data_IF_163453258634
#
_entry.id   IF_163453258634
#
_cell.length_a   1.000
_cell.length_b   1.000
_cell.length_c   1.000
_cell.angle_alpha   90.00
_cell.angle_beta   90.00
_cell.angle_gamma   90.00
#
_symmetry.space_group_name_H-M   'P 1'
#
loop_
_entity.id
_entity.type
_entity.pdbx_description
1 polymer ?
#
# COMPACT_ATOMS: atom_id res chain seq x y z
N UNK A 1 27.09 -55.17 54.98
CA UNK A 1 25.98 -53.91 54.69
C UNK A 1 25.78 -53.57 53.01
N UNK A 2 25.18 -54.21 52.45
CA UNK A 2 25.13 -53.92 50.79
C UNK A 2 23.99 -52.76 50.55
N UNK A 3 24.09 -51.88 50.42
CA UNK A 3 23.28 -50.61 49.97
C UNK A 3 22.78 -50.73 48.56
N UNK A 4 21.55 -51.22 48.40
CA UNK A 4 20.89 -51.20 47.10
C UNK A 4 20.61 -49.70 46.51
N UNK A 5 20.95 -49.58 45.55
CA UNK A 5 21.02 -47.97 44.67
C UNK A 5 19.58 -48.52 43.88
N UNK A 6 18.35 -47.73 44.26
CA UNK A 6 17.46 -47.24 43.45
C UNK A 6 17.84 -46.66 42.24
N UNK A 7 17.16 -47.48 40.88
CA UNK A 7 17.51 -46.89 39.44
C UNK A 7 16.57 -45.94 39.74
N UNK A 8 17.25 -44.85 38.48
CA UNK A 8 16.32 -43.15 38.34
C UNK A 8 15.44 -43.94 37.61
N UNK A 9 14.36 -43.99 37.78
CA UNK A 9 13.15 -44.22 36.32
C UNK A 9 13.04 -42.15 36.26
N UNK A 10 13.61 -42.15 34.75
CA UNK A 10 13.73 -40.98 33.77
C UNK A 10 12.13 -41.18 33.46
N UNK A 11 11.65 -40.01 33.91
CA UNK A 11 9.94 -39.58 33.60
C UNK A 11 10.34 -39.19 31.75
N UNK A 12 10.39 -39.95 31.02
CA UNK A 12 9.86 -39.72 29.40
C UNK A 12 8.36 -38.60 29.50
N UNK A 13 8.90 -37.10 29.49
CA UNK A 13 7.82 -36.17 28.61
C UNK A 13 7.99 -36.56 27.92
N UNK A 14 6.38 -36.65 27.19
CA UNK A 14 6.30 -36.73 25.90
C UNK A 14 6.84 -35.07 25.28
N UNK A 15 7.69 -35.24 24.62
CA UNK A 15 8.41 -33.98 23.58
C UNK A 15 6.92 -33.44 22.98
N UNK A 16 6.42 -32.57 23.90
CA UNK A 16 5.27 -31.51 23.16
C UNK A 16 6.18 -31.00 21.34
N UNK A 17 5.63 -31.53 20.60
CA UNK A 17 6.30 -30.91 19.24
C UNK A 17 5.92 -30.05 19.00
N UNK A 18 6.32 -28.66 18.50
CA UNK A 18 6.47 -27.33 17.94
C UNK A 18 4.87 -27.67 16.88
N UNK A 19 4.63 -26.56 16.76
CA UNK A 19 2.83 -26.58 15.92
C UNK A 19 3.59 -27.00 14.25
N UNK A 20 4.66 -25.72 13.90
CA UNK A 20 5.29 -27.08 12.70
C UNK A 20 5.70 -28.09 12.73
N UNK A 21 6.13 -28.20 13.25
CA UNK A 21 6.71 -30.07 13.11
C UNK A 21 5.48 -30.82 13.72
N UNK A 22 4.60 -30.70 14.27
CA UNK A 22 3.40 -31.42 14.66
C UNK A 22 2.20 -31.12 12.92
N UNK A 23 2.17 -30.41 12.45
CA UNK A 23 1.81 -30.03 11.16
C UNK A 23 2.19 -30.71 9.88
N UNK A 24 3.79 -30.63 9.86
CA UNK A 24 4.63 -31.29 8.97
C UNK A 24 4.24 -33.05 9.01
N UNK A 25 4.37 -33.44 10.60
CA UNK A 25 4.39 -34.95 10.47
C UNK A 25 3.14 -35.56 10.84
N UNK A 26 2.30 -34.91 11.39
CA UNK A 26 0.66 -35.14 12.09
C UNK A 26 -0.41 -34.91 10.96
N UNK A 27 -0.66 -33.48 10.59
CA UNK A 27 -1.64 -32.88 9.89
C UNK A 27 -2.45 -33.78 9.46
N UNK A 28 -1.98 -34.25 8.16
CA UNK A 28 -2.74 -35.67 7.27
C UNK A 28 -3.53 -36.57 7.85
N UNK A 29 -3.20 -36.86 9.29
CA UNK A 29 -3.46 -37.76 9.84
C UNK A 29 -5.08 -37.33 10.67
N UNK A 30 -5.38 -35.99 10.65
CA UNK A 30 -6.09 -35.42 10.94
C UNK A 30 -7.88 -35.48 9.90
N UNK A 31 -9.01 -35.81 10.54
CA UNK A 31 -9.61 -35.74 9.30
C UNK A 31 -9.85 -34.20 9.17
N UNK A 32 -9.99 -34.04 8.03
CA UNK A 32 -11.04 -33.04 7.18
C UNK A 32 -12.38 -32.59 7.26
N UNK A 33 -12.80 -31.71 8.08
CA UNK A 33 -14.33 -31.68 8.22
C UNK A 33 -14.84 -30.44 8.05
N UNK A 34 -14.50 -29.50 7.18
CA UNK A 34 -14.87 -28.56 6.74
C UNK A 34 -13.37 -27.85 5.63
N UNK A 35 -14.04 -27.26 4.29
CA UNK A 35 -13.49 -26.27 3.29
C UNK A 35 -14.23 -25.28 2.95
N UNK A 36 -14.46 -24.06 3.21
CA UNK A 36 -14.72 -23.04 2.75
C UNK A 36 -13.60 -22.04 1.22
N UNK A 37 -14.62 -21.93 1.03
CA UNK A 37 -14.02 -20.98 -0.50
C UNK A 37 -14.80 -19.33 -0.16
N UNK A 38 -13.89 -18.50 -1.30
CA UNK A 38 -15.03 -17.38 -1.36
C UNK A 38 -15.83 -17.25 -2.49
N UNK A 39 -16.93 -16.42 -2.10
CA UNK A 39 -18.32 -16.29 -2.87
C UNK A 39 -17.71 -16.40 -4.22
N UNK A 40 -18.02 -16.85 -5.33
CA UNK A 40 -17.98 -16.37 -6.84
C UNK A 40 -16.58 -16.95 -7.70
N UNK A 41 -15.99 -17.61 -6.35
CA UNK A 41 -14.19 -18.18 -6.73
C UNK A 41 -14.12 -18.34 -8.36
N UNK A 42 -14.74 -19.18 -8.92
CA UNK A 42 -15.25 -19.55 -10.40
C UNK A 42 -14.66 -18.14 -11.35
N UNK A 43 -14.94 -16.90 -10.99
CA UNK A 43 -14.97 -15.66 -12.12
C UNK A 43 -13.97 -14.27 -10.87
N UNK A 44 -13.85 -14.74 -9.92
CA UNK A 44 -13.14 -13.13 -9.15
C UNK A 44 -11.30 -13.39 -9.56
N UNK A 45 -11.14 -14.48 -9.89
CA UNK A 45 -9.70 -13.98 -10.22
C UNK A 45 -8.25 -14.56 -8.95
N UNK A 46 -9.34 -13.78 -8.25
CA UNK A 46 -8.16 -14.41 -6.40
C UNK A 46 -9.68 -15.16 -5.60
N UNK A 47 -9.29 -15.37 -4.49
CA UNK A 47 -9.62 -15.99 -3.77
C UNK A 47 -9.14 -16.67 -2.44
N UNK A 48 -9.65 -17.07 -1.29
CA UNK A 48 -9.31 -17.58 -0.12
C UNK A 48 -10.13 -18.74 -0.18
N UNK A 49 -8.69 -19.82 0.40
CA UNK A 49 -9.52 -21.19 0.59
C UNK A 49 -8.96 -21.48 1.73
N UNK A 50 -9.70 -22.19 2.87
CA UNK A 50 -9.96 -22.53 4.28
C UNK A 50 -10.08 -23.77 4.25
N UNK A 51 -9.00 -24.92 4.63
CA UNK A 51 -9.29 -26.03 5.21
C UNK A 51 -9.12 -26.79 6.59
N UNK A 52 -10.05 -26.91 7.16
CA UNK A 52 -10.00 -27.67 8.50
C UNK A 52 -9.46 -29.03 9.08
N UNK A 53 -9.21 -29.14 9.86
CA UNK A 53 -8.63 -30.35 10.21
C UNK A 53 -9.03 -30.60 11.70
N UNK A 54 -10.02 -31.63 12.32
CA UNK A 54 -10.10 -31.94 13.82
C UNK A 54 -9.38 -32.69 14.91
N UNK A 55 -8.88 -31.91 15.20
CA UNK A 55 -8.33 -32.70 16.79
C UNK A 55 -8.82 -33.90 17.22
N UNK A 56 -8.94 -35.18 17.90
CA UNK A 56 -9.34 -35.77 18.64
C UNK A 56 -10.14 -35.24 19.87
N UNK A 57 -9.66 -34.34 20.42
CA UNK A 57 -9.73 -33.43 21.27
C UNK A 57 -11.52 -32.06 21.21
N UNK A 58 -11.51 -32.52 19.93
CA UNK A 58 -12.18 -31.37 19.08
C UNK A 58 -12.14 -29.98 18.49
N UNK A 59 -10.59 -29.95 18.99
CA UNK A 59 -10.13 -28.44 18.41
C UNK A 59 -9.38 -28.46 16.83
N UNK A 60 -8.95 -27.38 16.58
CA UNK A 60 -8.63 -27.44 15.23
C UNK A 60 -7.36 -27.32 14.95
N UNK A 61 -7.46 -27.79 13.18
CA UNK A 61 -5.76 -27.30 12.76
C UNK A 61 -6.09 -26.96 11.26
N UNK A 62 -5.63 -25.31 11.20
CA UNK A 62 -6.32 -24.56 9.74
C UNK A 62 -5.38 -23.97 8.90
N UNK A 63 -5.68 -24.70 8.01
CA UNK A 63 -4.76 -23.87 6.68
C UNK A 63 -5.73 -22.61 5.78
N UNK A 64 -4.83 -21.69 5.94
CA UNK A 64 -5.93 -20.64 5.05
C UNK A 64 -5.01 -20.18 3.91
N UNK A 65 -4.93 -19.99 2.61
CA UNK A 65 -4.73 -20.22 1.37
C UNK A 65 -5.26 -18.82 0.74
N UNK A 66 -4.81 -18.07 0.13
CA UNK A 66 -4.84 -16.84 -0.98
C UNK A 66 -4.59 -17.21 -2.68
N UNK A 67 -5.12 -17.65 -3.21
CA UNK A 67 -5.24 -18.20 -4.49
C UNK A 67 -5.30 -16.84 -5.25
N UNK A 68 -4.15 -16.71 -6.16
CA UNK A 68 -4.54 -15.89 -7.76
C UNK A 68 -5.06 -17.27 -8.56
N UNK A 69 -6.33 -17.15 -9.20
CA UNK A 69 -6.46 -17.88 -10.26
C UNK A 69 -5.89 -17.77 -11.60
N UNK A 70 -4.98 -16.38 -12.02
CA UNK A 70 -4.86 -16.15 -12.89
C UNK A 70 -3.71 -15.55 -13.67
N UNK A 71 -2.54 -15.30 -12.42
CA UNK A 71 -1.32 -15.73 -12.80
C UNK A 71 -0.18 -16.36 -11.99
N UNK A 72 -0.44 -15.99 -10.42
CA UNK A 72 0.66 -16.17 -9.37
C UNK A 72 0.49 -17.40 -8.25
N UNK A 73 -0.62 -17.81 -8.30
CA UNK A 73 -1.08 -19.06 -8.11
C UNK A 73 -1.14 -18.76 -6.36
N UNK A 74 -0.36 -19.75 -5.90
CA UNK A 74 -0.45 -19.40 -4.38
C UNK A 74 0.35 -17.73 -3.29
N UNK A 75 -1.10 -17.00 -3.33
CA UNK A 75 0.46 -16.12 -3.41
C UNK A 75 0.28 -15.75 -1.66
N UNK A 76 -0.37 -16.20 -0.37
CA UNK A 76 -0.09 -16.16 0.60
C UNK A 76 -0.56 -17.24 1.58
N UNK A 77 -0.12 -17.74 2.48
CA UNK A 77 -1.03 -18.88 3.13
C UNK A 77 -0.59 -18.92 4.77
N UNK A 78 -1.34 -19.18 5.80
CA UNK A 78 -1.26 -18.66 7.36
C UNK A 78 -1.76 -20.01 7.63
N UNK A 79 -1.76 -20.36 8.59
CA UNK A 79 -2.33 -21.40 9.51
C UNK A 79 -2.49 -21.38 10.85
N UNK A 80 -3.70 -21.76 11.31
CA UNK A 80 -3.63 -21.80 12.96
C UNK A 80 -3.89 -22.96 13.70
N UNK A 81 -3.03 -23.61 14.75
CA UNK A 81 -2.54 -24.85 14.99
C UNK A 81 -2.99 -24.63 16.56
N UNK A 82 -4.27 -25.91 16.42
CA UNK A 82 -5.27 -26.51 17.75
C UNK A 82 -5.62 -25.48 18.56
N UNK A 83 -6.51 -24.82 17.59
CA UNK A 83 -7.59 -23.65 18.27
C UNK A 83 -8.84 -23.99 18.64
N UNK A 84 -9.65 -23.12 19.59
CA UNK A 84 -10.57 -23.21 19.86
C UNK A 84 -11.57 -23.46 19.02
N UNK A 85 -12.52 -24.46 19.22
CA UNK A 85 -13.94 -24.15 18.21
C UNK A 85 -14.56 -22.78 18.17
N UNK A 86 -14.41 -21.92 19.15
CA UNK A 86 -14.84 -20.36 19.35
C UNK A 86 -13.96 -19.33 18.23
N UNK A 87 -12.38 -20.00 18.59
CA UNK A 87 -11.74 -19.22 17.85
C UNK A 87 -11.77 -19.69 16.32
N UNK A 88 -12.03 -20.90 15.75
CA UNK A 88 -12.31 -21.55 14.49
C UNK A 88 -13.47 -20.52 14.15
N UNK A 89 -14.49 -20.22 14.46
CA UNK A 89 -15.82 -20.06 14.00
C UNK A 89 -15.42 -18.04 13.73
N UNK A 90 -14.78 -18.07 14.86
CA UNK A 90 -13.93 -16.07 14.68
C UNK A 90 -13.03 -16.24 13.27
N UNK A 91 -12.45 -16.74 13.35
CA UNK A 91 -11.82 -16.93 11.67
C UNK A 91 -12.47 -17.19 10.56
N UNK A 92 -13.21 -18.09 10.87
CA UNK A 92 -14.33 -18.13 9.76
C UNK A 92 -14.86 -17.15 9.20
N UNK A 93 -15.55 -16.28 10.37
CA UNK A 93 -16.08 -14.62 10.19
C UNK A 93 -15.16 -13.79 10.00
N UNK A 94 -13.73 -13.79 9.87
CA UNK A 94 -12.91 -12.60 9.53
C UNK A 94 -12.32 -13.12 8.47
N UNK A 95 -12.81 -13.76 7.11
CA UNK A 95 -12.05 -14.02 6.48
C UNK A 95 -13.02 -13.48 4.82
N UNK A 96 -14.12 -12.79 5.11
CA UNK A 96 -15.12 -12.34 4.12
C UNK A 96 -15.93 -13.28 3.68
N UNK A 97 -17.18 -13.30 2.97
CA UNK A 97 -18.14 -13.99 2.52
C UNK A 97 -17.50 -15.17 1.15
N UNK A 98 -17.46 -16.74 2.32
CA UNK A 98 -17.39 -17.64 1.50
C UNK A 98 -18.38 -18.53 2.03
N UNK A 99 -18.24 -20.04 1.32
CA UNK A 99 -19.35 -20.49 0.74
C UNK A 99 -18.27 -22.26 1.46
N UNK A 100 -19.09 -23.01 2.40
CA UNK A 100 -18.48 -24.71 2.06
C UNK A 100 -18.67 -24.97 0.46
N UNK A 101 -17.13 -25.89 0.17
CA UNK A 101 -17.03 -26.82 -0.80
C UNK A 101 -16.22 -27.95 -0.35
N UNK A 102 -16.46 -28.99 -1.29
CA UNK A 102 -16.04 -30.21 -1.42
C UNK A 102 -14.49 -30.20 -0.96
N UNK A 103 -13.49 -31.32 -0.32
CA UNK A 103 -12.11 -31.19 -0.23
C UNK A 103 -11.86 -31.63 -1.48
N UNK A 104 -11.86 -31.95 -2.53
CA UNK A 104 -11.69 -32.08 -3.34
C UNK A 104 -11.94 -30.85 -3.95
N UNK A 105 -12.96 -29.84 -4.54
CA UNK A 105 -12.50 -28.53 -4.82
C UNK A 105 -12.06 -27.73 -4.22
N UNK A 106 -11.75 -27.53 -2.68
CA UNK A 106 -10.52 -27.04 -2.14
C UNK A 106 -8.99 -27.24 -2.53
N UNK A 107 -8.67 -28.46 -2.89
CA UNK A 107 -7.65 -29.08 -3.25
C UNK A 107 -6.87 -28.78 -4.63
N UNK A 108 -7.79 -29.06 -5.81
CA UNK A 108 -8.04 -28.61 -6.95
C UNK A 108 -7.42 -27.37 -7.41
N UNK A 109 -7.78 -26.21 -6.76
CA UNK A 109 -7.88 -24.57 -6.96
C UNK A 109 -6.36 -24.86 -6.14
N UNK A 110 -5.89 -24.99 -4.81
CA UNK A 110 -4.98 -24.51 -4.69
C UNK A 110 -3.68 -25.21 -5.68
N UNK A 111 -3.59 -26.63 -5.74
CA UNK A 111 -2.66 -27.37 -6.77
C UNK A 111 -2.76 -26.97 -8.02
N UNK A 112 -3.59 -26.43 -8.88
CA UNK A 112 -4.05 -26.21 -9.72
C UNK A 112 -3.74 -24.97 -10.30
N UNK A 113 -3.55 -23.97 -9.22
CA UNK A 113 -3.37 -22.70 -9.45
C UNK A 113 -1.96 -22.57 -9.07
N UNK A 114 -1.33 -23.33 -8.17
CA UNK A 114 0.29 -24.05 -8.28
C UNK A 114 1.09 -24.08 -9.52
N UNK A 115 0.25 -25.34 -9.79
CA UNK A 115 0.64 -25.77 -11.36
C UNK A 115 0.97 -24.46 -12.47
N UNK A 116 -0.23 -24.22 -12.41
CA UNK A 116 -0.53 -23.28 -13.70
C UNK A 116 0.77 -21.93 -13.36
N UNK A 117 0.61 -21.55 -12.19
CA UNK A 117 2.23 -20.08 -12.25
C UNK A 117 3.74 -21.08 -12.12
N UNK A 118 3.55 -22.09 -11.78
CA UNK A 118 4.76 -22.83 -11.74
C UNK A 118 5.59 -22.67 -13.70
N UNK A 119 4.52 -23.14 -14.28
CA UNK A 119 4.61 -23.21 -15.92
C UNK A 119 5.35 -22.00 -16.62
N UNK A 120 4.70 -20.60 -15.52
CA UNK A 120 5.58 -19.43 -16.12
C UNK A 120 6.70 -19.02 -14.94
N UNK A 121 7.12 -19.84 -13.78
CA UNK A 121 8.24 -19.18 -13.32
C UNK A 121 7.63 -18.91 -12.39
N UNK A 122 6.60 -18.73 -11.57
CA UNK A 122 6.33 -18.56 -10.28
C UNK A 122 6.07 -19.50 -9.23
N UNK A 123 6.48 -19.54 -8.17
CA UNK A 123 6.57 -20.43 -7.06
C UNK A 123 5.84 -20.07 -6.28
N UNK A 124 5.11 -21.31 -5.44
CA UNK A 124 3.76 -21.11 -4.17
C UNK A 124 4.85 -19.90 -3.10
N UNK A 125 4.20 -19.29 -2.55
CA UNK A 125 4.53 -18.37 -0.77
C UNK A 125 5.58 -19.42 -0.01
N UNK A 126 6.64 -18.80 0.47
CA UNK A 126 7.45 -20.41 1.25
C UNK A 126 7.24 -20.63 2.29
N UNK A 127 5.92 -19.92 2.82
CA UNK A 127 5.33 -20.45 4.46
C UNK A 127 4.44 -22.09 3.89
N UNK A 128 4.13 -22.12 2.55
CA UNK A 128 3.29 -23.01 2.14
C UNK A 128 4.75 -24.33 2.19
N UNK A 129 5.71 -24.42 2.32
CA UNK A 129 6.75 -25.39 2.55
C UNK A 129 6.00 -26.03 4.42
N UNK A 130 5.26 -25.33 5.22
CA UNK A 130 4.71 -26.18 6.32
C UNK A 130 3.05 -26.30 6.25
N UNK A 131 2.47 -25.32 5.78
CA UNK A 131 0.84 -25.29 5.25
C UNK A 131 0.47 -26.50 4.78
N UNK A 132 0.90 -27.07 3.23
CA UNK A 132 1.05 -27.65 2.35
C UNK A 132 0.99 -29.49 2.85
N UNK A 133 0.85 -29.41 4.48
CA UNK A 133 0.91 -31.04 5.14
C UNK A 133 -0.55 -30.84 6.22
N UNK A 134 -1.24 -29.72 5.96
CA UNK A 134 -2.36 -29.93 5.80
C UNK A 134 -3.48 -30.11 4.76
N UNK A 135 -2.93 -30.39 3.93
CA UNK A 135 -3.28 -30.67 2.59
C UNK A 135 -2.53 -31.91 2.31
N UNK A 136 -3.41 -32.95 1.59
CA UNK A 136 -3.10 -34.49 1.11
C UNK A 136 -2.09 -33.60 0.09
N UNK A 137 -1.53 -34.76 -0.18
CA UNK A 137 -0.20 -34.95 -1.41
C UNK A 137 -0.77 -34.96 -2.85
N UNK A 138 -0.81 -34.01 -3.97
CA UNK A 138 -1.20 -33.73 -5.12
C UNK A 138 -0.70 -35.24 -5.85
N UNK A 139 -1.87 -36.17 -5.89
CA UNK A 139 -1.99 -37.22 -6.40
C UNK A 139 -2.73 -38.14 -6.95
N UNK A 140 -3.12 -39.28 -7.37
CA UNK A 140 -4.14 -39.73 -7.80
C UNK A 140 -5.20 -40.05 -7.04
N UNK A 141 -4.99 -40.12 -5.77
CA UNK A 141 -6.15 -40.25 -4.66
C UNK A 141 -7.10 -39.28 -4.59
N UNK A 142 -6.64 -37.70 -5.22
CA UNK A 142 -7.69 -36.87 -4.93
C UNK A 142 -8.18 -36.56 -6.64
N UNK A 143 -9.66 -37.07 -6.51
CA UNK A 143 -9.78 -36.51 -8.41
C UNK A 143 -9.87 -35.63 -8.96
N UNK A 144 -9.57 -35.63 -9.71
CA UNK A 144 -8.95 -34.48 -10.46
C UNK A 144 -10.29 -33.57 -11.16
N UNK A 145 -10.09 -32.61 -10.91
CA UNK A 145 -11.13 -31.21 -11.19
C UNK A 145 -10.80 -30.38 -12.48
N UNK A 146 -11.30 -30.24 -13.78
CA UNK A 146 -11.40 -29.41 -14.47
C UNK A 146 -11.99 -27.52 -14.12
N UNK A 147 -10.44 -27.43 -13.77
CA UNK A 147 -10.86 -25.91 -13.31
C UNK A 147 -9.91 -24.91 -14.50
N UNK A 148 -10.17 -23.85 -15.13
CA UNK A 148 -9.64 -23.13 -15.87
C UNK A 148 -8.83 -22.16 -14.97
N UNK A 149 -7.35 -21.75 -15.08
CA UNK A 149 -6.35 -20.96 -14.96
C UNK A 149 -6.03 -20.51 -15.57
N UNK A 150 -6.04 -18.59 -15.21
CA UNK A 150 -5.12 -17.50 -16.30
C UNK A 150 -6.46 -17.54 -16.96
N UNK A 151 -6.33 -16.19 -17.51
CA UNK A 151 -7.25 -15.64 -18.51
C UNK A 151 -7.13 -15.87 -19.88
N UNK A 152 -8.50 -16.51 -20.14
CA UNK A 152 -8.43 -16.93 -21.33
C UNK A 152 -7.12 -18.10 -21.63
N UNK A 153 -7.06 -18.47 -20.70
CA UNK A 153 -5.79 -19.36 -20.85
C UNK A 153 -4.50 -18.89 -20.54
N UNK A 154 -4.34 -17.55 -20.57
CA UNK A 154 -3.40 -16.81 -20.75
C UNK A 154 -2.87 -16.47 -18.93
N UNK A 155 -1.51 -16.37 -18.78
CA UNK A 155 -1.08 -15.86 -17.79
C UNK A 155 -1.95 -13.94 -17.51
N UNK A 156 -2.81 -13.52 -16.48
CA UNK A 156 -3.06 -12.00 -15.90
C UNK A 156 -2.64 -11.56 -14.95
N UNK A 157 -1.70 -10.72 -14.80
CA UNK A 157 -1.19 -10.60 -13.10
C UNK A 157 -2.02 -9.23 -13.39
N UNK A 158 -2.79 -9.27 -12.37
CA UNK A 158 -3.26 -8.07 -11.66
C UNK A 158 -2.49 -7.71 -10.31
N UNK A 159 -2.15 -6.20 -10.14
CA UNK A 159 -1.40 -5.65 -9.50
C UNK A 159 -2.46 -5.44 -7.72
N UNK A 160 -1.90 -6.38 -6.75
CA UNK A 160 -2.23 -6.15 -5.94
C UNK A 160 -2.25 -3.98 -4.72
N UNK A 161 -3.06 -3.87 -4.75
CA UNK A 161 -3.19 -2.67 -3.39
C UNK A 161 -1.70 -2.80 -2.46
N UNK A 162 -0.66 -3.44 -2.44
CA UNK A 162 0.15 -3.89 -1.65
C UNK A 162 1.33 -4.21 -2.80
N UNK A 163 0.97 -4.48 -4.21
CA UNK A 163 2.35 -4.68 -5.08
C UNK A 163 3.12 -3.38 -5.35
N UNK A 164 4.08 -2.91 -5.09
CA UNK A 164 4.88 -2.33 -5.22
C UNK A 164 5.47 -1.89 -6.95
N UNK A 165 5.97 -1.05 -7.33
CA UNK A 165 6.56 -1.28 -8.81
C UNK A 165 7.59 -2.21 -9.15
N UNK A 166 8.29 -2.04 -8.03
CA UNK A 166 9.66 -3.28 -8.08
C UNK A 166 8.61 -4.59 -8.43
N UNK A 167 8.06 -5.06 -7.66
CA UNK A 167 7.07 -6.44 -7.88
C UNK A 167 6.41 -6.91 -9.01
N UNK A 168 5.33 -5.81 -9.56
CA UNK A 168 5.15 -5.59 -10.71
C UNK A 168 6.26 -5.62 -12.53
N UNK A 169 7.01 -4.94 -12.06
CA UNK A 169 8.32 -5.37 -13.28
C UNK A 169 8.91 -6.31 -13.19
N UNK A 170 9.34 -6.93 -11.92
CA UNK A 170 9.53 -8.70 -11.61
C UNK A 170 8.81 -9.31 -12.17
N UNK A 171 7.30 -9.66 -11.52
CA UNK A 171 6.28 -10.11 -12.18
C UNK A 171 5.96 -10.27 -13.59
N UNK A 172 6.06 -9.09 -14.47
CA UNK A 172 6.20 -8.70 -15.84
C UNK A 172 7.46 -9.39 -16.27
N UNK A 173 8.22 -9.31 -16.10
CA UNK A 173 9.94 -9.55 -16.95
C UNK A 173 9.89 -11.12 -16.73
N UNK A 174 9.10 -11.76 -15.78
CA UNK A 174 9.28 -13.27 -14.81
C UNK A 174 8.61 -13.69 -16.35
N UNK A 175 7.06 -12.97 -16.81
CA UNK A 175 5.50 -13.35 -17.49
C UNK A 175 6.61 -12.79 -18.80
N UNK A 176 7.57 -12.23 -19.19
CA UNK A 176 7.83 -12.18 -20.51
C UNK A 176 8.89 -12.74 -20.98
N UNK A 177 9.85 -12.94 -19.85
CA UNK A 177 11.14 -14.07 -19.81
C UNK A 177 10.47 -15.50 -20.25
N UNK A 178 9.00 -15.88 -19.59
CA UNK A 178 8.47 -17.47 -19.62
C UNK A 178 7.34 -17.70 -20.88
N UNK A 179 6.52 -16.31 -20.54
CA UNK A 179 5.47 -16.65 -22.03
C UNK A 179 5.58 -16.25 -23.30
N UNK A 180 6.53 -14.80 -22.99
CA UNK A 180 6.80 -14.39 -23.97
C UNK A 180 5.85 -13.19 -24.59
N UNK A 181 6.38 -12.28 -25.31
CA UNK A 181 5.71 -10.88 -25.54
C UNK A 181 3.81 -11.04 -26.14
N UNK A 182 3.26 -10.67 -25.49
CA UNK A 182 1.72 -10.99 -26.39
C UNK A 182 1.09 -12.35 -25.75
N UNK A 183 1.83 -13.08 -24.83
CA UNK A 183 1.11 -14.71 -24.29
C UNK A 183 0.64 -14.51 -23.03
N UNK A 184 0.80 -12.87 -22.32
CA UNK A 184 0.49 -12.81 -20.96
C UNK A 184 -0.27 -11.17 -20.95
N UNK A 185 -0.95 -10.56 -20.38
CA UNK A 185 -1.84 -9.92 -19.63
C UNK A 185 -1.39 -8.94 -18.50
N UNK A 186 -0.82 -7.89 -18.05
CA UNK A 186 -0.52 -7.35 -17.08
C UNK A 186 -1.71 -6.32 -17.02
N UNK A 187 -2.67 -6.22 -16.65
CA UNK A 187 -3.77 -5.27 -16.25
C UNK A 187 -2.93 -4.45 -15.10
N UNK A 188 -2.81 -3.15 -15.99
CA UNK A 188 -2.72 -1.78 -15.06
C UNK A 188 -4.14 -1.87 -14.24
N UNK A 189 -4.68 -1.70 -13.20
CA UNK A 189 -5.94 -1.20 -12.13
C UNK A 189 -6.47 -0.13 -13.22
N UNK A 190 -6.24 0.79 -13.71
CA UNK A 190 -6.05 2.02 -14.51
C UNK A 190 -6.21 1.60 -16.41
N UNK A 191 -5.64 0.45 -16.63
CA UNK A 191 -5.84 0.15 -18.29
C UNK A 191 -7.25 -0.64 -18.42
N UNK A 192 -8.75 -0.01 -18.72
CA UNK A 192 -9.06 -0.29 -19.52
C UNK A 192 -9.26 0.03 -20.99
N UNK A 193 -8.31 -0.63 -21.67
CA UNK A 193 -7.81 -0.66 -22.86
C UNK A 193 -8.82 -0.33 -24.18
N UNK A 194 -9.74 0.49 -24.22
CA UNK A 194 -10.30 0.74 -25.88
C UNK A 194 -9.72 1.91 -26.44
N UNK A 195 -8.90 2.42 -26.77
CA UNK A 195 -8.49 2.75 -27.95
C UNK A 195 -7.23 2.50 -28.50
N UNK A 196 -7.44 1.36 -30.10
CA UNK A 196 -6.19 0.89 -30.89
C UNK A 196 -6.51 2.52 -31.57
N UNK A 197 -5.14 3.19 -31.69
CA UNK A 197 -4.48 4.03 -32.71
C UNK A 197 -3.16 3.79 -32.62
N UNK A 198 -3.11 3.42 -33.96
CA UNK A 198 -1.84 2.92 -34.08
C UNK A 198 -1.01 4.52 -33.92
N UNK A 199 0.29 4.05 -33.19
CA UNK A 199 1.41 4.74 -33.64
C UNK A 199 2.90 4.35 -33.92
N UNK A 200 3.00 4.32 -35.24
CA UNK A 200 4.48 3.66 -35.35
C UNK A 200 5.87 3.71 -34.52
N UNK A 201 6.37 2.84 -34.30
CA UNK A 201 7.48 2.78 -33.07
C UNK A 201 8.50 2.20 -34.34
N UNK A 202 9.20 3.50 -35.15
CA UNK A 202 9.97 3.06 -35.36
C UNK A 202 11.24 2.87 -35.10
N UNK A 203 11.16 1.44 -35.44
CA UNK A 203 13.04 1.09 -34.99
C UNK A 203 14.50 1.99 -35.32
N UNK A 204 14.98 2.21 -33.85
CA UNK A 204 16.54 1.54 -34.10
C UNK A 204 17.22 1.27 -32.91
N UNK A 205 17.03 -0.16 -32.34
CA UNK A 205 18.02 -0.28 -31.42
C UNK A 205 19.70 -0.39 -31.45
N UNK A 206 20.42 0.22 -30.23
CA UNK A 206 21.86 -0.36 -30.58
C UNK A 206 21.54 -0.81 -29.07
N UNK A 207 22.20 -2.72 -29.37
CA UNK A 207 23.06 -2.91 -28.52
C UNK A 207 22.88 -2.63 -27.04
N UNK A 208 22.65 -2.95 -25.96
CA UNK A 208 23.05 -2.34 -24.46
C UNK A 208 23.52 -3.74 -24.09
N UNK A 209 24.53 -4.17 -24.30
CA UNK A 209 25.53 -5.14 -23.72
C UNK A 209 25.38 -4.97 -22.17
N UNK A 210 24.92 -5.69 -21.35
CA UNK A 210 25.18 -6.90 -20.32
C UNK A 210 27.08 -5.85 -19.41
N UNK A 211 26.37 -4.82 -18.75
CA UNK A 211 26.90 -4.55 -17.21
C UNK A 211 26.63 -3.25 -16.14
N UNK A 212 24.99 -2.87 -16.13
CA UNK A 212 24.97 -1.00 -15.87
C UNK A 212 24.49 -1.67 -14.60
N UNK A 213 24.79 -1.23 -13.80
CA UNK A 213 23.97 -0.83 -12.28
C UNK A 213 22.82 -0.37 -12.77
N UNK A 214 21.36 -0.87 -11.86
CA UNK A 214 20.46 -0.26 -12.64
C UNK A 214 20.27 1.55 -11.53
N UNK A 215 20.45 2.32 -12.35
CA UNK A 215 20.60 3.68 -12.10
C UNK A 215 19.11 4.20 -11.17
N UNK A 216 19.21 4.88 -10.47
CA UNK A 216 18.40 5.29 -9.37
C UNK A 216 17.61 6.46 -10.30
N UNK A 217 18.16 7.16 -11.05
CA UNK A 217 17.62 8.10 -12.36
C UNK A 217 16.06 7.43 -12.99
N UNK A 218 16.55 6.47 -13.37
CA UNK A 218 15.46 5.55 -14.37
C UNK A 218 14.20 4.84 -13.73
N UNK A 219 14.45 4.61 -12.36
CA UNK A 219 12.94 4.54 -11.89
C UNK A 219 11.89 5.55 -10.89
N UNK A 220 12.77 6.87 -11.10
CA UNK A 220 12.06 8.32 -10.83
C UNK A 220 11.37 8.87 -11.98
N UNK A 221 11.76 8.69 -13.26
CA UNK A 221 11.48 8.87 -14.17
C UNK A 221 10.13 8.04 -14.56
N UNK A 222 10.08 6.80 -14.45
CA UNK A 222 9.18 5.55 -14.51
C UNK A 222 7.94 6.64 -13.68
N UNK A 223 8.49 6.21 -12.29
CA UNK A 223 7.09 6.78 -11.12
C UNK A 223 6.49 8.23 -11.63
N UNK A 224 7.14 9.02 -12.16
CA UNK A 224 7.15 10.34 -12.63
C UNK A 224 5.65 10.00 -13.60
N UNK A 225 6.20 8.82 -14.43
CA UNK A 225 5.27 8.89 -15.76
C UNK A 225 3.76 8.08 -15.50
N UNK A 226 4.00 7.44 -14.29
CA UNK A 226 3.16 7.12 -13.40
C UNK A 226 2.05 8.20 -12.95
N UNK A 227 2.53 8.68 -12.18
CA UNK A 227 1.90 9.55 -11.25
C UNK A 227 1.41 10.98 -12.29
N UNK A 228 1.83 11.08 -13.31
CA UNK A 228 1.15 11.86 -14.40
C UNK A 228 0.09 11.22 -14.98
N UNK A 229 -0.27 10.09 -14.65
CA UNK A 229 -1.60 9.32 -15.64
C UNK A 229 -2.67 10.03 -14.35
N UNK A 230 -2.44 10.15 -13.27
CA UNK A 230 -3.96 10.23 -12.34
C UNK A 230 -4.28 11.42 -12.01
N UNK A 231 -3.85 11.99 -12.46
CA UNK A 231 -4.82 13.91 -12.73
C UNK A 231 -5.77 13.32 -13.80
N UNK A 232 -5.13 12.65 -15.34
CA UNK A 232 -6.03 12.60 -15.96
C UNK A 232 -7.68 11.25 -15.79
N UNK A 233 -7.00 10.40 -14.87
CA UNK A 233 -7.93 9.27 -14.78
C UNK A 233 -9.17 10.05 -13.84
N UNK A 234 -8.35 10.72 -12.59
CA UNK A 234 -9.46 11.58 -11.57
C UNK A 234 -10.29 12.51 -12.20
N UNK A 235 -10.10 12.96 -13.75
CA UNK A 235 -11.04 13.69 -14.50
C UNK A 235 -11.90 13.15 -15.23
N UNK A 236 -11.69 11.84 -15.70
CA UNK A 236 -12.48 10.69 -16.13
C UNK A 236 -14.06 10.42 -15.04
N UNK A 237 -12.98 10.11 -13.69
CA UNK A 237 -14.28 9.37 -12.33
C UNK A 237 -14.70 10.42 -12.41
N UNK A 238 -14.42 11.90 -12.12
CA UNK A 238 -15.20 13.09 -11.85
C UNK A 238 -16.10 13.21 -12.85
N UNK A 239 -16.38 13.04 -13.79
CA UNK A 239 -17.44 12.96 -15.02
C UNK A 239 -18.70 12.07 -14.40
N UNK A 240 -18.14 11.06 -14.32
CA UNK A 240 -19.07 10.41 -14.41
C UNK A 240 -19.98 10.25 -12.49
N UNK A 241 -18.75 10.63 -11.62
CA UNK A 241 -19.54 11.15 -9.91
C UNK A 241 -20.62 12.10 -10.06
N UNK A 242 -19.91 13.19 -10.83
CA UNK A 242 -20.49 14.52 -11.27
C UNK A 242 -22.14 14.38 -11.88
N UNK A 243 -22.31 13.44 -12.56
CA UNK A 243 -23.47 12.76 -13.36
C UNK A 243 -24.16 11.99 -12.56
N UNK A 244 -23.76 11.36 -11.93
CA UNK A 244 -24.57 10.52 -11.14
C UNK A 244 -24.49 10.28 -9.47
N UNK A 245 -23.99 11.12 -9.28
CA UNK A 245 -23.77 11.75 -7.30
C UNK A 245 -23.96 12.55 -6.95
N UNK A 246 -23.21 13.73 -7.91
CA UNK A 246 -22.87 14.72 -7.08
C UNK A 246 -24.30 16.13 -6.93
N UNK A 247 -24.99 16.97 -6.36
CA UNK A 247 -26.20 17.48 -6.61
C UNK A 247 -25.62 18.66 -7.21
N UNK A 248 -26.74 19.36 -7.54
CA UNK A 248 -26.19 20.45 -8.34
C UNK A 248 -25.82 21.52 -7.30
N UNK A 249 -26.15 21.93 -6.07
CA UNK A 249 -25.28 22.57 -4.98
C UNK A 249 -23.97 22.70 -4.81
N UNK A 250 -23.47 21.54 -4.57
CA UNK A 250 -22.60 20.76 -4.21
C UNK A 250 -21.23 21.54 -5.59
N UNK A 251 -22.22 21.15 -6.67
CA UNK A 251 -21.52 21.59 -8.19
C UNK A 251 -20.97 22.97 -7.97
N UNK A 252 -22.32 23.75 -7.81
CA UNK A 252 -22.17 25.24 -8.11
C UNK A 252 -21.06 25.84 -6.91
N UNK A 253 -21.48 25.27 -5.27
CA UNK A 253 -20.06 25.31 -4.22
C UNK A 253 -19.07 25.53 -4.55
N UNK A 254 -18.67 24.22 -5.30
CA UNK A 254 -17.36 24.03 -5.87
C UNK A 254 -16.44 24.75 -7.01
N UNK A 255 -17.49 25.15 -8.42
CA UNK A 255 -16.92 25.94 -9.44
C UNK A 255 -16.56 27.28 -8.68
N UNK A 256 -17.50 27.81 -7.48
CA UNK A 256 -17.69 29.17 -7.12
C UNK A 256 -16.77 29.07 -5.92
N UNK A 257 -15.84 28.22 -5.32
CA UNK A 257 -15.01 28.10 -4.57
C UNK A 257 -13.91 29.02 -4.66
N UNK A 258 -13.52 29.95 -3.35
CA UNK A 258 -12.03 30.55 -3.47
C UNK A 258 -11.38 30.34 -2.67
N UNK A 259 -10.91 28.57 -2.44
CA UNK A 259 -10.17 28.10 -1.91
C UNK A 259 -8.66 28.57 -2.74
N UNK A 260 -7.35 28.75 -2.14
CA UNK A 260 -6.12 29.35 -2.91
C UNK A 260 -6.27 31.05 -3.77
N UNK A 261 -7.43 31.69 -3.10
CA UNK A 261 -7.11 33.07 -3.78
C UNK A 261 -7.20 34.02 -2.51
N UNK A 262 -6.46 35.10 -3.10
CA UNK A 262 -6.60 36.14 -2.42
C UNK A 262 -4.59 35.87 -1.70
N UNK A 263 -3.88 35.17 -2.04
CA UNK A 263 -2.29 35.11 -1.94
C UNK A 263 -1.87 35.12 -3.14
N UNK A 264 -0.29 34.73 -3.34
CA UNK A 264 0.65 34.44 -4.16
C UNK A 264 0.97 33.04 -4.21
N UNK A 265 0.95 31.59 -5.08
CA UNK A 265 2.02 30.90 -4.86
C UNK A 265 2.97 30.73 -6.35
N UNK A 266 4.34 30.76 -5.96
CA UNK A 266 5.97 30.87 -6.31
C UNK A 266 6.17 29.91 -6.63
N UNK A 267 6.75 29.58 -7.85
CA UNK A 267 7.57 28.21 -8.71
C UNK A 267 9.24 28.55 -8.26
N UNK A 268 9.85 29.67 -8.26
CA UNK A 268 11.15 29.77 -8.23
C UNK A 268 11.11 30.87 -7.22
N UNK A 269 12.48 31.01 -6.37
CA UNK A 269 12.56 32.21 -5.36
C UNK A 269 12.41 31.30 -3.70
N UNK A 270 13.42 32.46 -3.31
CA UNK A 270 13.22 31.81 -1.57
C UNK A 270 11.65 32.88 -1.00
N UNK A 271 10.62 31.97 -0.26
CA UNK A 271 9.55 32.08 0.23
C UNK A 271 10.45 32.81 1.56
N UNK A 272 10.79 34.28 2.15
CA UNK A 272 11.23 34.21 3.33
C UNK A 272 10.18 33.52 4.70
N UNK A 273 10.54 32.48 5.54
CA UNK A 273 10.15 31.85 6.37
C UNK A 273 10.99 31.12 7.30
N UNK A 274 10.36 30.56 8.28
CA UNK A 274 11.03 29.83 9.02
C UNK A 274 12.16 28.54 8.90
N UNK A 275 12.13 28.73 7.58
CA UNK A 275 12.71 27.27 7.01
C UNK A 275 13.84 27.58 6.14
N UNK A 276 13.69 29.00 5.51
CA UNK A 276 14.66 29.87 4.79
C UNK A 276 15.81 30.85 5.73
N UNK A 277 15.38 30.89 7.09
CA UNK A 277 16.04 32.20 7.50
C UNK A 277 17.01 31.51 9.31
N UNK A 278 18.09 31.84 8.64
CA UNK A 278 19.44 31.62 9.21
C UNK A 278 19.60 32.89 10.12
N UNK A 279 19.80 32.56 11.43
CA UNK A 279 20.53 33.56 12.67
C UNK A 279 21.61 34.33 11.51
N UNK A 280 22.82 33.12 11.15
CA UNK A 280 24.10 33.44 10.61
C UNK A 280 24.70 32.96 9.29
N UNK A 281 25.56 33.01 8.75
CA UNK A 281 26.22 32.60 7.77
C UNK A 281 26.99 31.12 8.03
N UNK A 282 27.16 31.09 9.24
CA UNK A 282 27.91 29.79 9.64
C UNK A 282 26.97 29.06 10.09
N UNK A 283 25.40 29.15 10.49
CA UNK A 283 23.90 28.21 10.76
C UNK A 283 24.13 28.13 9.02
N UNK A 284 23.79 29.03 8.50
CA UNK A 284 23.10 28.52 6.97
C UNK A 284 24.46 27.61 6.70
N UNK A 285 25.33 27.73 6.30
CA UNK A 285 26.41 26.73 6.06
C UNK A 285 26.48 25.42 6.69
N UNK A 286 26.29 25.16 7.39
CA UNK A 286 26.04 23.71 8.79
C UNK A 286 24.75 23.26 8.33
N UNK A 287 23.66 23.84 7.85
CA UNK A 287 22.45 23.52 7.21
C UNK A 287 22.93 23.34 5.89
N UNK A 288 23.41 23.69 5.08
CA UNK A 288 23.60 23.26 3.90
C UNK A 288 24.57 21.65 3.48
N UNK A 289 25.67 22.19 4.82
CA UNK A 289 26.18 20.58 4.48
C UNK A 289 25.55 19.30 5.03
N UNK A 290 24.71 19.47 5.78
CA UNK A 290 23.83 18.62 6.34
C UNK A 290 22.63 18.16 5.62
N UNK A 291 22.24 19.08 4.59
CA UNK A 291 21.30 18.92 3.51
C UNK A 291 22.20 18.20 2.30
N UNK A 292 22.84 18.86 2.00
CA UNK A 292 23.76 17.54 1.14
C UNK A 292 23.94 16.35 1.45
N UNK A 293 24.64 16.06 2.95
CA UNK A 293 24.90 14.80 3.43
C UNK A 293 23.50 14.33 3.50
N UNK A 294 22.23 14.62 3.44
CA UNK A 294 20.87 13.69 3.31
C UNK A 294 20.40 13.65 2.05
N UNK A 295 21.07 14.28 0.97
CA UNK A 295 20.40 14.36 -0.45
C UNK A 295 21.72 13.05 -1.34
N UNK A 296 23.24 13.39 -0.89
CA UNK A 296 23.90 12.22 -1.01
C UNK A 296 23.60 10.63 -0.63
N UNK A 297 22.71 10.34 0.45
CA UNK A 297 21.94 9.29 0.84
C UNK A 297 23.06 8.20 1.27
N UNK A 298 24.01 8.48 1.34
CA UNK A 298 25.52 7.34 1.78
C UNK A 298 25.28 6.95 3.39
N UNK A 299 24.94 7.46 4.15
CA UNK A 299 24.80 6.62 5.30
C UNK A 299 23.74 7.98 5.90
N UNK A 300 22.83 7.23 6.00
CA UNK A 300 21.41 8.13 7.06
C UNK A 300 21.57 7.58 8.39
N UNK A 301 22.80 6.62 9.20
CA UNK A 301 22.69 6.78 10.50
C UNK A 301 23.77 7.94 11.12
N UNK A 302 24.59 7.94 10.08
CA UNK A 302 25.56 9.54 10.23
C UNK A 302 24.98 11.00 10.31
N UNK A 303 23.92 10.72 8.79
CA UNK A 303 23.18 11.95 8.41
C UNK A 303 22.42 12.42 9.91
N UNK A 304 21.68 11.51 10.74
CA UNK A 304 20.76 11.51 11.61
C UNK A 304 21.64 11.86 12.95
N UNK A 305 22.40 11.59 13.14
CA UNK A 305 23.80 11.47 14.31
C UNK A 305 24.53 13.46 14.36
N UNK A 306 24.34 13.67 13.15
CA UNK A 306 24.99 14.72 12.63
C UNK A 306 23.69 16.15 12.74
N UNK A 307 22.91 15.83 12.20
CA UNK A 307 21.31 16.66 12.47
C UNK A 307 21.25 16.54 14.01
N UNK A 308 21.39 15.55 14.54
CA UNK A 308 20.39 15.16 15.92
C UNK A 308 21.55 16.05 16.93
N UNK A 309 22.84 16.48 16.64
CA UNK A 309 24.34 17.81 16.87
C UNK A 309 23.46 18.56 16.84
N UNK A 310 23.37 19.24 15.42
CA UNK A 310 22.86 20.31 15.24
C UNK A 310 21.95 20.60 15.44
N UNK A 311 20.83 20.04 15.93
CA UNK A 311 19.50 20.41 16.32
C UNK A 311 19.39 20.82 17.91
N UNK A 312 20.74 20.54 19.14
CA UNK A 312 20.97 20.85 20.14
C UNK A 312 21.96 22.00 20.24
N UNK A 313 22.22 22.59 18.83
CA UNK A 313 22.79 23.71 18.97
C UNK A 313 21.77 24.25 18.47
N UNK A 314 20.96 24.17 17.73
CA UNK A 314 19.96 25.24 17.15
C UNK A 314 18.01 24.60 17.47
N UNK A 315 18.06 24.71 18.22
CA UNK A 315 16.60 23.78 19.01
C UNK A 315 15.10 24.61 18.71
N UNK A 316 15.90 25.81 18.27
CA UNK A 316 14.74 27.06 17.81
C UNK A 316 14.50 26.81 16.24
N UNK A 317 14.95 26.14 15.75
CA UNK A 317 15.35 26.05 14.06
C UNK A 317 14.06 24.78 13.24
N UNK A 318 13.42 24.92 12.82
CA UNK A 318 12.51 23.93 12.40
C UNK A 318 13.17 23.05 11.24
N UNK A 319 13.89 23.79 10.43
CA UNK A 319 14.76 23.16 9.03
C UNK A 319 15.80 22.14 9.83
N UNK A 320 16.20 22.10 10.70
CA UNK A 320 16.96 21.29 11.13
C UNK A 320 16.67 19.47 11.38
N UNK A 321 15.13 19.80 11.90
CA UNK A 321 14.62 18.95 12.42
C UNK A 321 13.65 18.24 11.29
N UNK A 322 13.27 19.09 10.27
CA UNK A 322 13.08 18.64 8.42
C UNK A 322 13.74 17.75 7.96
N UNK A 323 14.89 17.91 8.02
CA UNK A 323 16.26 16.88 7.77
C UNK A 323 16.15 15.72 8.06
N UNK A 324 15.58 15.31 9.15
CA UNK A 324 15.14 14.12 9.50
C UNK A 324 14.49 12.79 9.29
N UNK A 325 13.40 13.88 8.62
CA UNK A 325 12.41 13.35 7.65
C UNK A 325 12.78 12.11 6.65
N UNK A 326 13.33 12.94 5.89
CA UNK A 326 14.09 11.51 4.46
C UNK A 326 14.55 11.09 5.34
N UNK A 327 16.00 11.19 6.16
CA UNK A 327 16.34 10.01 6.80
C UNK A 327 15.93 8.65 7.43
N UNK A 328 14.47 9.42 7.84
CA UNK A 328 14.27 8.21 8.77
C UNK A 328 13.09 7.06 7.77
N UNK A 329 12.88 7.96 6.51
CA UNK A 329 12.04 7.51 5.71
C UNK A 329 12.74 6.08 4.80
N UNK A 330 13.82 6.60 4.25
CA UNK A 330 15.10 6.16 3.57
C UNK A 330 15.85 4.84 4.23
N UNK A 331 15.62 4.72 5.67
CA UNK A 331 16.16 4.04 6.67
C UNK A 331 15.17 3.34 7.52
N UNK A 332 13.96 3.60 7.16
CA UNK A 332 12.54 2.61 6.79
C UNK A 332 12.12 2.83 8.52
N UNK A 333 12.83 3.89 8.97
CA UNK A 333 12.86 4.26 10.50
C UNK A 333 11.51 4.93 11.14
N UNK A 334 10.49 4.52 10.68
CA UNK A 334 8.53 5.01 10.80
C UNK A 334 8.37 5.26 11.78
N UNK A 335 8.24 4.53 13.26
CA UNK A 335 8.23 5.17 14.28
C UNK A 335 9.20 6.38 14.73
N UNK A 336 10.31 6.63 14.69
CA UNK A 336 11.25 7.37 15.65
C UNK A 336 10.48 8.40 14.33
N UNK A 337 10.78 8.73 13.21
CA UNK A 337 9.76 9.71 11.80
C UNK A 337 8.20 9.95 12.44
N UNK A 338 7.41 8.80 13.08
CA UNK A 338 6.44 9.88 13.85
C UNK A 338 6.24 10.40 15.14
N UNK A 339 7.25 9.86 15.84
CA UNK A 339 7.97 10.38 17.06
C UNK A 339 8.27 11.67 17.01
N UNK A 340 8.91 12.12 15.67
CA UNK A 340 9.55 13.45 15.39
C UNK A 340 8.91 14.34 15.01
N UNK A 341 7.50 13.52 13.66
CA UNK A 341 6.34 14.62 13.25
C UNK A 341 5.97 15.51 14.51
N UNK A 342 4.89 14.30 15.43
CA UNK A 342 4.84 14.64 16.71
C UNK A 342 5.43 16.16 17.37
N UNK A 343 6.79 15.89 17.77
CA UNK A 343 7.83 16.73 18.51
C UNK A 343 7.82 17.85 17.95
N UNK A 344 7.83 17.99 16.34
CA UNK A 344 8.00 19.16 15.46
C UNK A 344 6.76 20.37 15.51
N UNK A 345 5.56 19.38 15.62
CA UNK A 345 4.24 20.29 16.10
C UNK A 345 3.95 20.75 17.41
N UNK A 346 4.93 19.90 18.39
CA UNK A 346 4.48 20.31 19.65
C UNK A 346 5.48 21.72 19.86
N UNK A 347 6.79 21.68 19.52
CA UNK A 347 8.01 22.40 19.51
C UNK A 347 7.88 24.06 18.38
N UNK A 348 7.03 23.63 17.61
CA UNK A 348 6.61 24.57 16.77
C UNK A 348 4.95 24.76 16.15
N UNK A 349 4.18 24.97 17.01
CA UNK A 349 2.86 24.82 16.59
C UNK A 349 2.00 25.71 15.86
N UNK A 350 2.88 27.18 15.62
CA UNK A 350 2.14 27.86 14.38
C UNK A 350 3.30 27.62 13.43
N UNK A 351 4.03 27.23 12.91
CA UNK A 351 4.59 26.14 11.94
C UNK A 351 3.69 25.85 10.78
N UNK A 352 3.32 26.22 9.40
CA UNK A 352 2.96 25.55 8.38
C UNK A 352 3.57 24.18 8.50
N UNK A 353 4.69 23.95 8.12
CA UNK A 353 5.01 22.67 7.49
C UNK A 353 5.03 21.17 8.94
N UNK A 354 5.15 21.80 10.32
CA UNK A 354 4.33 20.96 11.16
C UNK A 354 3.66 20.44 11.52
N UNK A 355 2.40 21.45 11.37
CA UNK A 355 0.90 21.33 11.12
C UNK A 355 0.70 20.10 10.37
N UNK A 356 0.78 20.56 8.83
CA UNK A 356 0.72 19.58 7.73
C UNK A 356 1.30 17.90 8.07
N UNK A 357 2.21 18.34 9.19
CA UNK A 357 2.62 16.73 8.88
C UNK A 357 2.48 16.12 9.87
N UNK A 358 1.56 16.59 11.20
CA UNK A 358 0.83 16.17 11.92
C UNK A 358 -0.58 15.51 11.51
N UNK A 359 -1.09 16.83 11.11
CA UNK A 359 -2.25 16.86 10.45
C UNK A 359 -2.29 14.95 9.02
N UNK A 360 -1.45 14.76 8.26
CA UNK A 360 -1.13 13.73 7.94
C UNK A 360 -1.20 12.15 8.76
N UNK A 361 -0.32 12.24 9.88
CA UNK A 361 0.14 11.42 10.51
C UNK A 361 -1.62 11.33 11.24
N UNK A 362 -2.57 12.13 11.46
CA UNK A 362 -3.45 11.79 12.29
C UNK A 362 -4.36 11.66 11.28
N UNK A 363 -4.60 11.86 10.14
CA UNK A 363 -5.08 10.78 8.69
C UNK A 363 -4.73 9.67 8.86
N UNK A 364 -3.56 9.34 8.53
CA UNK A 364 -2.51 7.82 8.52
C UNK A 364 -3.10 7.10 9.84
N UNK A 365 -3.62 7.45 10.87
CA UNK A 365 -3.38 7.08 12.14
C UNK A 365 -5.34 6.57 12.57
N UNK A 366 -6.02 6.88 11.48
CA UNK A 366 -7.33 6.96 11.93
C UNK A 366 -7.65 7.81 12.87
N UNK A 367 -7.79 9.19 12.59
CA UNK A 367 -8.33 9.59 13.54
C UNK A 367 -8.42 11.36 12.38
N UNK A 368 -8.75 11.43 11.65
CA UNK A 368 -9.23 12.36 10.69
C UNK A 368 -9.97 13.41 11.10
N UNK A 369 -10.71 13.44 12.48
CA UNK A 369 -11.38 14.25 12.72
C UNK A 369 -10.94 15.33 13.56
N UNK A 370 -9.64 14.87 14.09
CA UNK A 370 -8.51 16.10 14.96
C UNK A 370 -7.87 17.33 14.16
N UNK A 371 -8.21 16.91 12.71
CA UNK A 371 -7.48 17.73 11.72
C UNK A 371 -7.80 19.05 11.77
N UNK A 372 -8.96 19.59 12.06
CA UNK A 372 -9.55 20.47 12.09
C UNK A 372 -8.94 21.36 13.41
N UNK A 373 -8.74 20.66 14.16
CA UNK A 373 -7.86 21.56 15.24
C UNK A 373 -6.46 21.69 15.17
N UNK A 374 -5.89 20.98 14.40
CA UNK A 374 -4.49 21.62 14.14
C UNK A 374 -4.47 22.56 12.97
N UNK A 375 -5.21 22.98 12.36
CA UNK A 375 -5.50 24.05 11.26
C UNK A 375 -6.54 25.41 12.38
N UNK A 376 -6.87 24.94 13.81
CA UNK A 376 -7.58 26.05 14.60
C UNK A 376 -9.07 26.33 14.05
N UNK A 377 -9.56 25.49 12.89
CA UNK A 377 -10.68 25.61 12.34
C UNK A 377 -10.58 26.40 11.10
N UNK A 378 -8.86 26.64 10.52
CA UNK A 378 -9.02 27.48 9.19
C UNK A 378 -8.93 27.09 8.00
N UNK A 379 -9.40 26.93 6.79
CA UNK A 379 -9.81 26.24 6.04
C UNK A 379 -8.68 26.81 4.41
N UNK A 380 -7.98 27.58 4.54
CA UNK A 380 -7.17 28.59 3.61
C UNK A 380 -5.95 28.98 4.02
N UNK A 381 -4.77 29.29 3.20
CA UNK A 381 -3.41 29.40 4.06
C UNK A 381 -3.48 31.09 4.40
N UNK A 382 -4.31 31.63 3.48
CA UNK A 382 -4.25 33.15 4.02
C UNK A 382 -5.21 33.45 5.22
N UNK A 383 -5.62 32.09 6.14
CA UNK A 383 -6.19 32.64 7.74
C UNK A 383 -5.47 31.51 8.30
N UNK A 384 -4.71 30.41 7.94
CA UNK A 384 -3.76 29.99 8.47
C UNK A 384 -2.29 30.90 9.00
N UNK A 385 -1.95 31.51 7.77
CA UNK A 385 -0.55 32.18 7.88
C UNK A 385 -1.57 33.89 7.38
N UNK A 386 -2.08 34.65 8.08
CA UNK A 386 -2.69 35.69 8.02
C UNK A 386 -1.73 36.96 7.09
N UNK A 387 -0.57 36.82 8.23
CA UNK A 387 0.83 37.61 7.75
C UNK A 387 1.79 37.76 6.45
N UNK A 388 1.40 36.04 5.67
CA UNK A 388 1.98 36.20 4.70
C UNK A 388 0.90 35.97 3.71
N UNK A 389 1.89 36.57 2.54
CA UNK A 389 0.74 37.07 1.19
C UNK A 389 1.46 36.41 0.11
N UNK A 390 2.33 35.74 0.14
CA UNK A 390 2.93 34.84 -0.70
C UNK A 390 3.52 33.17 -0.27
N UNK A 391 3.29 32.72 -0.71
CA UNK A 391 3.81 30.76 -0.54
C UNK A 391 4.28 30.18 -1.51
N UNK A 392 5.22 29.60 -1.09
CA UNK A 392 6.45 28.15 -2.37
C UNK A 392 4.93 27.52 -2.78
N UNK A 393 5.18 26.88 -3.90
CA UNK A 393 4.44 25.84 -4.75
C UNK A 393 4.18 24.47 -3.54
N UNK A 394 5.11 24.48 -3.31
CA UNK A 394 5.45 22.79 -2.02
C UNK A 394 4.60 23.31 -0.96
N UNK A 395 4.46 24.33 -0.56
CA UNK A 395 3.81 24.74 0.90
C UNK A 395 2.26 24.16 0.38
N UNK A 396 1.95 24.94 -0.67
CA UNK A 396 0.27 25.11 -0.79
C UNK A 396 0.05 23.47 -1.70
N UNK A 397 0.95 23.31 -2.45
CA UNK A 397 0.62 21.69 -2.82
C UNK A 397 0.27 20.48 -2.02
N UNK A 398 1.34 20.14 -0.56
CA UNK A 398 0.94 19.75 0.45
C UNK A 398 0.01 20.31 1.30
N UNK A 399 -0.66 21.34 1.59
CA UNK A 399 -1.65 21.90 2.95
C UNK A 399 -2.61 21.35 1.56
N UNK A 400 -3.34 21.79 0.39
CA UNK A 400 -4.53 21.29 -0.50
C UNK A 400 -4.62 19.82 -0.18
N UNK A 401 -3.44 18.96 -0.91
CA UNK A 401 -3.61 17.77 -0.39
C UNK A 401 -3.83 17.31 0.57
N UNK A 402 -3.21 17.50 1.95
CA UNK A 402 -3.78 17.11 3.27
C UNK A 402 -5.32 17.51 3.65
N UNK A 403 -5.60 18.82 3.10
CA UNK A 403 -6.79 19.09 3.25
C UNK A 403 -7.70 17.98 2.66
N UNK A 404 -7.53 17.65 1.60
CA UNK A 404 -8.38 16.69 0.67
C UNK A 404 -7.99 15.26 1.05
N UNK A 405 -7.37 14.61 1.16
CA UNK A 405 -7.15 13.92 2.15
C UNK A 405 -8.09 13.58 3.92
N UNK A 406 -7.61 14.84 4.39
CA UNK A 406 -8.73 14.95 5.44
C UNK A 406 -10.19 14.52 5.00
N UNK A 407 -10.76 15.27 4.07
CA UNK A 407 -11.70 15.10 4.18
C UNK A 407 -12.44 13.97 3.14
N UNK A 408 -11.79 13.12 2.42
CA UNK A 408 -11.71 12.22 1.97
C UNK A 408 -12.08 10.78 3.17
N UNK A 409 -10.82 10.96 4.34
CA UNK A 409 -11.17 10.85 5.45
C UNK A 409 -12.07 10.68 6.14
N UNK A 410 -12.98 11.77 5.98
CA UNK A 410 -13.96 12.13 6.61
C UNK A 410 -15.60 11.51 6.04
N UNK A 411 -15.47 10.62 4.76
CA UNK A 411 -16.14 10.67 3.82
C UNK A 411 -17.41 11.90 2.94
N UNK A 412 -16.42 13.10 3.17
CA UNK A 412 -17.02 14.07 2.80
C UNK A 412 -16.36 14.49 1.30
N UNK A 413 -16.75 13.82 0.41
CA UNK A 413 -15.96 14.07 -1.05
C UNK A 413 -16.29 15.32 -1.64
N UNK A 414 -17.57 15.90 -1.59
CA UNK A 414 -17.47 17.25 -1.70
C UNK A 414 -16.38 18.23 -1.35
N UNK A 415 -16.54 17.75 0.56
CA UNK A 415 -15.41 19.38 0.38
C UNK A 415 -14.11 18.68 0.39
N UNK A 416 -13.47 17.19 -0.19
CA UNK A 416 -12.40 16.87 -0.56
C UNK A 416 -11.96 17.68 -2.01
N UNK A 417 -13.10 17.59 -2.79
CA UNK A 417 -12.95 18.08 -4.21
C UNK A 417 -12.60 19.91 -3.88
N UNK A 418 -13.33 20.33 -3.36
CA UNK A 418 -12.81 21.88 -3.00
C UNK A 418 -10.87 22.16 -3.11
N UNK A 419 -10.43 21.32 -2.31
CA UNK A 419 -8.85 21.24 -2.06
C UNK A 419 -8.68 20.67 -3.24
N UNK A 420 -9.08 19.68 -4.10
CA UNK A 420 -8.54 19.03 -5.34
C UNK A 420 -8.62 20.19 -6.14
N UNK A 421 -9.68 21.10 -6.69
CA UNK A 421 -9.92 21.75 -7.37
C UNK A 421 -8.98 23.13 -7.27
N UNK A 422 -8.56 23.30 -5.80
CA UNK A 422 -7.38 24.62 -5.92
C UNK A 422 -6.14 23.85 -6.51
N UNK A 423 -5.93 22.49 -6.02
CA UNK A 423 -4.62 22.18 -6.99
C UNK A 423 -4.49 21.89 -8.25
N UNK A 424 -5.76 21.40 -9.02
CA UNK A 424 -5.97 21.66 -10.26
C UNK A 424 -5.88 23.53 -11.24
N UNK A 425 -6.61 24.05 -10.16
CA UNK A 425 -6.69 25.19 -10.89
C UNK A 425 -5.50 26.49 -10.97
N UNK A 426 -4.33 26.14 -9.74
CA UNK A 426 -3.02 26.49 -9.56
C UNK A 426 -2.13 25.66 -10.15
N UNK A 427 -2.14 24.44 -11.04
CA UNK A 427 -1.28 23.37 -11.85
C UNK A 427 -0.38 22.98 -10.89
N UNK A 428 -0.53 22.54 -9.48
CA UNK A 428 0.20 22.00 -8.66
C UNK A 428 0.23 20.70 -8.52
N UNK A 429 -1.05 19.92 -9.59
CA UNK A 429 -0.49 18.08 -9.92
C UNK A 429 0.19 17.72 -10.86
N UNK A 430 0.61 19.12 -11.66
CA UNK A 430 1.49 18.49 -12.98
C UNK A 430 3.21 18.87 -12.36
N UNK A 431 3.27 18.57 -10.90
CA UNK A 431 4.53 18.95 -10.32
C UNK A 431 5.50 17.53 -9.97
N UNK A 432 6.61 17.28 -10.48
CA UNK A 432 7.55 16.45 -10.33
C UNK A 432 8.35 15.92 -8.32
N UNK A 433 7.77 14.71 -8.03
CA UNK A 433 7.87 14.37 -6.82
C UNK A 433 7.34 14.35 -5.33
N UNK A 434 5.89 15.01 -5.61
CA UNK A 434 5.13 14.98 -5.00
C UNK A 434 4.32 13.59 -4.16
N UNK A 435 4.55 13.60 -2.88
CA UNK A 435 4.12 12.32 -2.30
C UNK A 435 2.61 12.60 -1.81
N UNK A 436 2.29 13.82 -1.42
CA UNK A 436 1.04 13.85 -0.77
C UNK A 436 -0.04 14.36 -2.06
N UNK A 437 0.46 14.73 -2.78
CA UNK A 437 -0.43 15.38 -4.01
C UNK A 437 -1.12 13.91 -4.69
N UNK A 438 0.05 13.27 -4.90
CA UNK A 438 -0.53 11.98 -5.86
C UNK A 438 -1.14 10.71 -4.86
N UNK A 439 -0.84 10.66 -3.41
CA UNK A 439 -1.68 10.20 -2.55
C UNK A 439 -2.72 10.57 -2.55
N UNK A 440 -2.98 12.01 -2.10
CA UNK A 440 -4.74 12.69 -2.25
C UNK A 440 -5.36 12.77 -3.38
N UNK A 441 -4.62 12.27 -4.92
CA UNK A 441 -5.20 12.15 -5.94
C UNK A 441 -5.99 10.99 -6.34
N UNK A 442 -5.08 9.71 -5.79
CA UNK A 442 -5.74 8.53 -5.33
C UNK A 442 -6.37 7.98 -4.61
N UNK A 443 -6.30 8.00 -3.34
CA UNK A 443 -7.29 8.46 -2.04
C UNK A 443 -8.42 8.89 -2.69
N UNK A 444 -8.58 10.02 -3.83
CA UNK A 444 -9.76 10.41 -3.60
C UNK A 444 -10.74 9.80 -4.86
N UNK A 445 -9.51 9.28 -5.81
CA UNK A 445 -10.29 8.25 -7.38
C UNK A 445 -11.07 7.32 -6.74
N UNK A 446 -10.36 6.19 -5.43
CA UNK A 446 -11.22 5.22 -5.04
C UNK A 446 -12.40 5.38 -3.65
N UNK A 447 -12.29 6.81 -3.36
CA UNK A 447 -13.57 7.00 -2.67
C UNK A 447 -14.58 7.05 -3.74
N UNK A 448 -13.87 7.81 -5.03
CA UNK A 448 -15.21 8.18 -5.78
C UNK A 448 -15.83 6.85 -6.07
N UNK A 449 -15.21 6.44 -6.68
CA UNK A 449 -15.30 5.11 -7.44
C UNK A 449 -16.08 4.11 -6.33
N UNK A 450 -15.59 3.84 -4.85
CA UNK A 450 -16.76 3.39 -4.05
C UNK A 450 -18.10 3.96 -4.05
N UNK A 451 -18.29 5.35 -4.07
CA UNK A 451 -19.25 5.69 -4.13
C UNK A 451 -20.39 5.45 -5.44
N UNK A 452 -19.71 5.55 -6.24
CA UNK A 452 -20.45 4.78 -7.67
C UNK A 452 -21.11 3.64 -7.32
N UNK A 453 -19.91 3.02 -7.53
CA UNK A 453 -20.68 1.17 -6.82
C UNK A 453 -21.61 1.25 -6.13
N UNK A 454 -21.06 1.76 -5.27
CA UNK A 454 -22.81 1.64 -4.22
C UNK A 454 -23.61 2.44 -4.71
N UNK A 455 -24.18 3.42 -5.08
CA UNK A 455 -25.19 3.87 -6.01
C UNK A 455 -25.37 3.06 -7.30
N UNK A 456 -24.64 2.38 -8.23
CA UNK A 456 -25.29 1.48 -9.16
C UNK A 456 -25.85 -0.11 -8.63
N UNK A 457 -25.40 -0.21 -7.33
CA UNK A 457 -26.01 -1.93 -6.62
C UNK A 457 -27.50 -1.22 -6.27
N UNK A 458 -27.56 -0.16 -5.94
CA UNK A 458 -29.04 0.53 -5.38
C UNK A 458 -30.17 0.78 -6.95
N UNK A 459 -29.60 0.51 -7.64
CA UNK A 459 -30.32 1.44 -8.82
C UNK A 459 -30.81 -0.29 -9.88
N UNK A 460 -30.34 -1.69 -9.08
CA UNK A 460 -31.35 -2.72 -9.81
C UNK A 460 -31.76 -3.35 -8.70
N UNK A 461 -32.76 -2.81 -7.67
CA UNK A 461 -33.63 -2.99 -6.66
C UNK A 461 -34.91 -2.26 -7.48
#
# INVERSE_FOLDING_TARGET
MSKNKKGKVVSINPVQLSPEKYIKTQARALPVVECLVSEKWESAGICNVLVARMHKTGRFTVGLYLIDMYCLGLKDTFYEFNITPEDYEYLKNSGGESIVCEYVTAHNIIYGAIAFAEDYGFKPHSDFSVSQFILEEDDDRVELMEIEFGFDGMPCYMPGPDDDAFKIKQVTATLERTAGEGNYTVLDPLDDEWDSDDEDFDDDDPDYDDDGEFEYDDLVDELEEAYARYPRILKKVNKVYDGLIRTPEAKEIIEKSSIGDGYKIIRKGKVKNEYTTFDNAEQEEEYNLLRDMVIEGEDYGLAIKSIRKAIKKHPDKPAFYDLLIPCYNFSEQYDEQNKLVTEMYKLFPDNLLPKIGYANLLIDSGKPEEVSGVFKGKGDLNYICPDRKTFHIHEAADYYATMCRHFIAMDNIDQADLYMNALFKKKLTEMPGKTFVNIAIMELINAKMKKITEKGDLSVE
#
